data_IF_044564699546
#
_entry.id   IF_044564699546
#
_cell.length_a   1.000
_cell.length_b   1.000
_cell.length_c   1.000
_cell.angle_alpha   90.00
_cell.angle_beta   90.00
_cell.angle_gamma   90.00
#
_symmetry.space_group_name_H-M   'P 1'
#
loop_
_entity.id
_entity.type
_entity.pdbx_description
1 polymer ?
#
# COMPACT_ATOMS: atom_id res chain seq x y z
N UNK A 1 12.20 2.90 -10.08
CA UNK A 1 11.53 3.67 -9.15
C UNK A 1 10.73 2.82 -7.76
N UNK A 2 11.01 2.96 -6.56
CA UNK A 2 10.06 1.76 -5.48
C UNK A 2 9.14 2.92 -4.49
N UNK A 3 8.07 2.18 -4.93
CA UNK A 3 6.84 2.70 -4.23
C UNK A 3 6.35 1.52 -3.18
N UNK A 4 5.90 2.62 -2.19
CA UNK A 4 5.27 1.98 -0.54
C UNK A 4 4.30 2.53 0.29
N UNK A 5 4.06 1.84 1.29
CA UNK A 5 3.49 2.62 2.40
C UNK A 5 4.01 2.74 3.04
N UNK A 6 3.92 4.41 3.94
CA UNK A 6 4.49 5.03 5.33
C UNK A 6 3.53 5.51 6.20
N UNK A 7 3.63 4.89 7.33
CA UNK A 7 3.17 5.00 8.42
C UNK A 7 4.76 5.98 8.97
N UNK A 8 5.54 4.83 10.08
CA UNK A 8 6.35 5.13 10.63
C UNK A 8 7.60 5.25 10.74
N UNK A 9 7.37 5.41 8.76
CA UNK A 9 9.09 5.52 7.53
C UNK A 9 9.74 4.59 8.47
N UNK A 10 10.30 3.35 9.12
CA UNK A 10 11.24 2.85 9.26
C UNK A 10 11.54 1.72 8.42
N UNK A 11 10.60 1.14 7.69
CA UNK A 11 11.37 0.52 6.51
C UNK A 11 11.44 1.46 5.10
N UNK A 12 11.03 2.94 5.00
CA UNK A 12 11.34 3.67 4.29
C UNK A 12 12.54 3.81 4.16
N UNK A 13 13.03 4.23 5.75
CA UNK A 13 14.91 4.87 5.80
C UNK A 13 15.85 3.69 5.71
N UNK A 14 15.42 2.11 5.99
CA UNK A 14 15.57 1.31 5.83
C UNK A 14 16.26 1.27 4.44
N UNK A 15 15.07 0.91 3.34
CA UNK A 15 15.42 0.57 2.16
C UNK A 15 16.43 1.61 1.23
N UNK A 16 16.02 2.94 2.29
CA UNK A 16 17.33 4.01 1.58
C UNK A 16 18.63 3.74 2.34
N UNK A 17 18.78 3.41 3.00
CA UNK A 17 20.23 2.96 3.77
C UNK A 17 20.59 1.91 2.79
N UNK A 18 19.77 0.31 2.45
CA UNK A 18 20.41 -0.11 1.84
C UNK A 18 20.93 -0.18 0.29
N UNK A 19 19.81 0.68 -0.19
CA UNK A 19 20.17 1.62 -1.63
C UNK A 19 21.57 2.26 -1.69
N UNK A 20 22.05 3.30 -0.65
CA UNK A 20 22.79 3.58 -0.54
C UNK A 20 24.14 3.19 -0.35
N UNK A 21 24.32 2.04 0.14
CA UNK A 21 24.90 1.26 0.55
C UNK A 21 25.50 0.30 -0.94
N UNK A 22 24.58 -0.31 -1.56
CA UNK A 22 24.41 -0.51 -2.78
C UNK A 22 24.93 0.25 -3.60
N UNK A 23 25.02 1.24 -3.71
CA UNK A 23 25.78 2.20 -4.62
C UNK A 23 26.83 2.88 -4.24
N UNK A 24 27.26 3.04 -2.70
CA UNK A 24 28.93 2.76 -2.91
C UNK A 24 29.40 1.81 -2.75
N UNK A 25 28.50 0.31 -2.79
CA UNK A 25 29.69 -1.02 -3.14
C UNK A 25 29.84 -1.22 -5.11
N UNK A 26 29.23 -0.40 -5.33
CA UNK A 26 28.69 -0.41 -7.09
C UNK A 26 27.71 -1.44 -7.97
N UNK A 27 27.37 -2.07 -6.60
CA UNK A 27 26.25 -2.82 -7.61
C UNK A 27 24.92 -2.51 -8.05
N UNK A 28 24.37 -1.54 -7.60
CA UNK A 28 23.67 -0.13 -8.40
C UNK A 28 24.53 1.15 -8.82
N UNK A 29 24.07 1.44 -10.41
CA UNK A 29 24.56 2.83 -11.01
C UNK A 29 23.85 4.43 -10.62
N UNK A 30 22.75 4.05 -10.09
CA UNK A 30 22.19 5.32 -9.41
C UNK A 30 20.93 5.03 -8.49
N UNK A 31 20.67 5.99 -7.30
CA UNK A 31 19.61 5.41 -6.26
C UNK A 31 17.99 5.41 -6.98
N UNK A 32 17.09 4.52 -6.45
CA UNK A 32 16.23 4.42 -7.11
C UNK A 32 15.18 5.60 -6.31
N UNK A 33 14.43 6.01 -7.25
CA UNK A 33 13.36 7.63 -6.75
C UNK A 33 12.74 6.72 -5.55
N UNK A 34 12.59 7.50 -4.69
CA UNK A 34 11.34 6.46 -3.25
C UNK A 34 10.44 7.37 -3.32
N UNK A 35 9.39 6.48 -3.27
CA UNK A 35 7.89 7.77 -2.96
C UNK A 35 7.27 6.72 -2.35
N UNK A 36 7.16 7.30 -1.25
CA UNK A 36 6.31 6.90 -0.38
C UNK A 36 4.74 7.43 -0.08
N UNK A 37 3.67 6.78 -0.20
CA UNK A 37 2.12 7.25 0.13
C UNK A 37 1.64 6.82 1.67
N UNK A 38 0.94 7.78 1.67
CA UNK A 38 -0.12 7.89 3.59
C UNK A 38 -1.27 7.79 3.00
N UNK A 39 -1.78 7.34 4.21
CA UNK A 39 -3.54 7.77 3.88
C UNK A 39 -3.56 9.14 4.35
N UNK A 40 -4.62 9.50 3.59
CA UNK A 40 -5.12 11.08 3.63
C UNK A 40 -5.60 11.40 4.85
N UNK A 41 -6.23 10.50 6.05
CA UNK A 41 -6.56 11.09 8.01
C UNK A 41 -5.46 10.73 8.51
N UNK A 42 -4.19 10.40 7.71
CA UNK A 42 -2.71 10.34 8.20
C UNK A 42 -1.69 10.52 7.73
N UNK A 43 -1.36 11.42 7.29
CA UNK A 43 -0.41 12.35 6.22
C UNK A 43 0.84 13.29 6.48
N UNK A 44 1.30 13.06 7.46
CA UNK A 44 2.05 14.06 8.42
C UNK A 44 3.33 14.48 7.35
N UNK A 45 4.29 13.63 6.36
CA UNK A 45 4.84 14.02 5.73
C UNK A 45 4.49 14.60 4.41
N UNK A 46 3.24 14.35 4.12
CA UNK A 46 2.48 14.95 2.82
C UNK A 46 1.83 16.77 3.47
N UNK A 47 1.48 17.12 4.74
CA UNK A 47 1.15 18.34 4.96
C UNK A 47 2.01 18.91 5.76
N UNK A 48 3.54 18.42 6.13
CA UNK A 48 4.42 18.97 6.83
C UNK A 48 4.54 19.18 8.32
N UNK A 49 3.35 18.50 9.10
CA UNK A 49 3.16 19.38 10.23
C UNK A 49 2.43 17.39 10.79
N UNK A 50 2.56 17.08 11.81
CA UNK A 50 2.01 16.14 12.72
C UNK A 50 0.78 15.60 13.01
N UNK A 51 0.19 14.62 13.22
CA UNK A 51 -1.37 14.61 12.84
C UNK A 51 -1.98 14.16 13.99
N UNK A 52 -2.48 15.45 15.06
CA UNK A 52 -3.07 14.74 16.06
C UNK A 52 -4.05 13.81 16.21
N UNK A 53 -4.84 13.78 15.47
CA UNK A 53 -5.97 12.71 15.60
C UNK A 53 -5.94 11.87 14.20
N UNK A 54 -4.93 10.77 13.85
CA UNK A 54 -4.90 10.03 12.47
C UNK A 54 -5.78 9.43 12.57
N UNK A 55 -7.01 9.06 11.28
CA UNK A 55 -7.97 8.70 10.96
C UNK A 55 -7.57 7.78 9.77
N UNK A 56 -7.83 6.13 9.75
CA UNK A 56 -8.14 5.82 8.56
C UNK A 56 -7.92 4.57 8.73
N UNK A 57 -8.67 3.97 7.68
CA UNK A 57 -8.73 2.30 7.19
C UNK A 57 -7.27 1.65 7.70
N UNK A 58 -6.65 2.09 7.07
CA UNK A 58 -4.95 1.99 7.11
C UNK A 58 -4.69 1.53 8.62
N UNK A 59 -4.73 0.48 8.89
CA UNK A 59 -4.28 0.66 10.81
C UNK A 59 -3.15 0.51 10.69
N UNK A 60 -2.34 -0.12 9.85
CA UNK A 60 -0.80 -0.34 10.20
C UNK A 60 0.13 1.01 9.94
N UNK A 61 -0.61 1.90 9.19
CA UNK A 61 -0.15 3.36 8.89
C UNK A 61 -0.74 4.19 9.41
N UNK A 62 -1.58 4.35 10.27
CA UNK A 62 -2.22 5.10 11.05
C UNK A 62 -1.49 6.07 11.85
N UNK A 63 -0.54 6.62 11.98
CA UNK A 63 0.48 7.13 12.73
C UNK A 63 0.58 8.73 12.31
N UNK A 64 0.19 9.67 12.94
CA UNK A 64 0.03 10.89 13.30
C UNK A 64 1.31 12.08 13.46
N UNK A 65 2.21 10.90 14.13
CA UNK A 65 3.63 11.88 14.25
C UNK A 65 4.71 10.72 14.45
N UNK A 66 5.14 10.65 13.03
CA UNK A 66 5.95 8.98 12.80
C UNK A 66 7.35 9.72 13.28
N UNK A 67 7.58 8.44 14.35
CA UNK A 67 9.73 8.72 14.89
C UNK A 67 10.37 8.71 14.21
N UNK A 68 10.20 7.98 12.35
CA UNK A 68 11.72 8.33 11.80
C UNK A 68 11.22 9.51 11.21
N UNK A 69 10.87 10.62 11.36
CA UNK A 69 10.03 11.65 9.99
C UNK A 69 11.66 12.19 9.77
N UNK A 70 12.15 12.69 10.07
CA UNK A 70 13.85 13.42 9.71
C UNK A 70 14.19 12.97 9.04
N UNK A 71 14.66 11.54 9.29
CA UNK A 71 16.13 10.53 8.27
C UNK A 71 14.82 10.03 6.96
N UNK A 72 13.33 10.04 7.21
CA UNK A 72 12.44 9.66 5.73
C UNK A 72 12.60 11.07 4.94
N UNK A 73 12.70 12.36 5.50
CA UNK A 73 12.68 13.35 4.77
C UNK A 73 14.04 13.42 4.03
N UNK A 74 14.96 13.13 4.80
CA UNK A 74 16.39 13.41 4.20
C UNK A 74 16.68 12.00 3.30
N UNK A 75 16.05 11.00 3.46
CA UNK A 75 15.77 9.79 2.44
C UNK A 75 14.94 10.36 0.96
N UNK A 76 14.05 11.12 1.48
CA UNK A 76 13.27 11.25 0.30
C UNK A 76 14.09 12.04 -0.92
N UNK A 77 14.78 13.37 -0.05
CA UNK A 77 15.85 14.40 -0.83
C UNK A 77 16.53 13.92 -1.57
N UNK A 78 17.63 12.62 -1.13
CA UNK A 78 18.55 12.23 -1.30
C UNK A 78 18.40 11.04 -2.72
N UNK A 79 17.16 10.60 -2.67
CA UNK A 79 16.84 9.87 -3.67
C UNK A 79 16.29 10.57 -4.91
N UNK A 80 15.74 11.51 -4.74
CA UNK A 80 14.71 12.92 -5.73
C UNK A 80 13.48 12.07 -5.58
N UNK A 81 12.82 12.12 -4.73
CA UNK A 81 11.96 10.89 -4.28
C UNK A 81 10.56 11.94 -4.17
N UNK A 82 9.41 11.62 -3.68
CA UNK A 82 8.31 12.18 -3.20
C UNK A 82 7.25 11.43 -1.69
N UNK A 83 6.51 12.31 -1.42
CA UNK A 83 5.49 11.57 -0.34
C UNK A 83 4.32 12.41 -1.17
N UNK A 84 3.32 11.24 -0.77
CA UNK A 84 1.96 11.74 -1.27
C UNK A 84 0.90 11.07 -0.78
N UNK A 85 -0.18 11.52 -0.70
CA UNK A 85 -1.50 10.32 -0.17
C UNK A 85 -2.58 10.10 -0.95
N UNK A 86 -3.03 9.18 -0.42
CA UNK A 86 -4.44 8.75 -0.86
C UNK A 86 -5.37 8.36 -0.29
N UNK A 87 -7.07 8.78 -0.67
CA UNK A 87 -8.14 8.56 0.52
C UNK A 87 -7.92 6.92 0.76
N UNK A 88 -8.94 6.87 1.86
CA UNK A 88 -9.20 5.45 2.14
C UNK A 88 -10.52 4.70 1.26
N UNK A 89 -11.20 5.68 0.07
CA UNK A 89 -11.51 4.52 -0.86
C UNK A 89 -10.77 4.47 -1.82
N UNK A 90 -9.88 4.99 -1.88
CA UNK A 90 -8.68 4.78 -2.91
C UNK A 90 -7.64 3.80 -2.68
N UNK A 91 -7.56 3.66 -1.44
CA UNK A 91 -7.18 2.58 -0.94
C UNK A 91 -7.64 1.32 -0.48
N UNK A 92 -9.19 1.13 -0.13
CA UNK A 92 -9.93 0.42 -0.41
C UNK A 92 -9.95 -0.64 -1.84
N UNK A 93 -10.41 0.46 -2.84
CA UNK A 93 -10.46 0.78 -3.84
C UNK A 93 -9.10 -0.58 -4.30
N UNK A 94 -8.10 -0.10 -4.42
CA UNK A 94 -6.88 -0.56 -4.67
C UNK A 94 -6.40 -2.23 -4.29
N UNK A 95 -6.73 -1.96 -2.66
CA UNK A 95 -7.12 -3.27 -2.17
C UNK A 95 -7.91 -4.75 -2.26
N UNK A 96 -8.95 -4.23 -3.16
CA UNK A 96 -9.86 -5.60 -3.51
C UNK A 96 -9.00 -5.60 -5.49
N UNK A 97 -8.98 -4.74 -5.93
CA UNK A 97 -7.56 -4.74 -7.05
C UNK A 97 -7.18 -5.95 -7.05
N UNK A 98 -6.19 -5.41 -5.89
CA UNK A 98 -5.15 -6.33 -6.00
C UNK A 98 -5.54 -8.03 -5.42
N UNK A 99 -6.28 -8.22 -4.58
CA UNK A 99 -7.15 -9.62 -4.53
C UNK A 99 -7.85 -10.19 -5.86
N UNK A 100 -8.54 -9.08 -6.36
CA UNK A 100 -9.32 -9.84 -7.41
C UNK A 100 -8.97 -9.90 -8.61
N UNK A 101 -8.04 -9.09 -9.26
CA UNK A 101 -7.61 -8.97 -10.46
C UNK A 101 -5.56 -9.59 -10.77
N UNK A 102 -5.21 -9.41 -9.55
CA UNK A 102 -4.11 -10.06 -9.52
C UNK A 102 -3.58 -10.67 -8.56
N UNK A 103 -4.75 -11.60 -7.98
CA UNK A 103 -4.09 -12.70 -6.81
C UNK A 103 -3.40 -12.56 -5.94
N UNK A 104 -3.28 -10.82 -5.14
CA UNK A 104 -2.22 -10.80 -4.02
C UNK A 104 -2.90 -10.20 -3.13
N UNK A 105 -3.46 -11.16 -2.27
CA UNK A 105 -4.04 -10.44 -0.95
C UNK A 105 -3.42 -9.58 0.11
N UNK A 106 -3.82 -8.31 0.73
CA UNK A 106 -2.91 -7.61 1.40
C UNK A 106 -3.72 -7.03 2.34
N UNK A 107 -3.20 -6.60 3.39
CA UNK A 107 -4.04 -5.52 4.71
C UNK A 107 -4.21 -4.44 3.59
N UNK A 108 -5.17 -2.97 3.94
CA UNK A 108 -5.59 -1.77 3.63
C UNK A 108 -4.52 -0.68 3.66
N UNK A 109 -3.32 -1.38 4.49
CA UNK A 109 -2.35 -0.19 4.49
C UNK A 109 -1.34 -0.65 3.34
N UNK A 110 -1.01 -2.24 2.82
CA UNK A 110 -0.58 -2.21 2.01
C UNK A 110 -0.54 -2.28 0.74
N UNK A 111 -2.15 -1.93 0.86
CA UNK A 111 -2.61 -1.59 -0.85
C UNK A 111 -2.28 -0.08 -1.25
N UNK A 112 -1.80 0.59 -0.27
CA UNK A 112 -1.91 2.37 -0.37
C UNK A 112 -0.88 2.81 -1.30
N UNK A 113 0.70 1.97 -1.20
CA UNK A 113 1.89 2.26 -2.29
C UNK A 113 1.20 1.99 -3.78
N UNK A 114 0.34 0.79 -3.83
CA UNK A 114 -0.23 0.30 -5.16
C UNK A 114 -1.40 1.82 -5.56
N UNK A 115 -1.95 1.83 -4.68
CA UNK A 115 -3.05 3.23 -4.52
C UNK A 115 -2.70 4.79 -5.13
N UNK A 116 -1.43 4.63 -4.58
CA UNK A 116 -0.96 5.89 -4.81
C UNK A 116 0.37 5.94 -6.12
N UNK A 117 0.29 4.68 -6.58
CA UNK A 117 0.98 4.85 -7.76
C UNK A 117 -0.22 5.13 -9.19
N UNK A 118 -1.17 4.41 -8.35
CA UNK A 118 -2.06 4.47 -9.54
C UNK A 118 -2.53 5.80 -9.79
N UNK A 119 -2.90 6.40 -8.89
CA UNK A 119 -2.97 7.82 -8.80
C UNK A 119 -2.89 8.55 -9.43
N UNK A 120 -1.26 8.47 -9.61
CA UNK A 120 0.26 9.99 -10.35
C UNK A 120 0.42 9.01 -11.45
N UNK A 121 0.17 7.73 -11.86
CA UNK A 121 -0.09 7.56 -13.22
C UNK A 121 -1.02 8.05 -14.18
N UNK A 122 -2.32 8.25 -13.43
CA UNK A 122 -3.57 8.34 -14.13
C UNK A 122 -3.49 9.85 -14.29
N UNK A 123 -2.32 10.73 -13.57
CA UNK A 123 -1.92 12.10 -14.04
C UNK A 123 -0.63 12.51 -14.70
N UNK A 124 -0.16 11.13 -15.49
CA UNK A 124 1.19 11.03 -16.23
C UNK A 124 2.35 11.60 -15.43
N UNK A 125 2.76 11.56 -13.95
CA UNK A 125 3.38 12.04 -13.07
C UNK A 125 4.73 10.81 -12.87
N UNK A 126 4.12 9.88 -13.57
CA UNK A 126 5.11 8.35 -13.76
C UNK A 126 5.56 8.67 -15.52
N UNK A 127 6.79 8.99 -15.38
CA UNK A 127 8.22 8.73 -16.49
C UNK A 127 7.47 7.18 -17.29
N UNK A 128 7.16 7.27 -18.71
CA UNK A 128 7.17 6.64 -19.32
C UNK A 128 8.74 5.19 -19.58
N UNK A 129 8.44 4.02 -19.95
CA UNK A 129 9.36 3.24 -19.37
C UNK A 129 10.12 3.30 -18.32
N UNK A 130 9.64 3.51 -17.07
CA UNK A 130 9.82 3.25 -15.73
C UNK A 130 9.56 2.22 -15.31
N UNK A 131 10.87 1.54 -14.73
CA UNK A 131 10.75 -0.25 -13.83
C UNK A 131 9.98 0.30 -12.79
N UNK A 132 9.23 -0.26 -11.91
CA UNK A 132 8.28 0.27 -10.99
C UNK A 132 8.39 -1.17 -10.15
N UNK A 133 8.79 -1.04 -8.43
CA UNK A 133 8.67 -1.69 -7.56
C UNK A 133 7.94 -1.05 -6.86
N UNK A 134 6.77 -2.30 -6.25
CA UNK A 134 5.54 -2.11 -5.30
C UNK A 134 5.78 -2.65 -3.99
N UNK A 135 6.46 -2.28 -3.08
CA UNK A 135 6.19 -3.32 -1.81
C UNK A 135 5.31 -3.45 -0.91
N UNK A 136 4.10 -4.18 -1.42
CA UNK A 136 3.06 -5.00 -0.65
C UNK A 136 3.50 -5.85 0.68
N UNK A 137 3.30 -4.78 1.87
CA UNK A 137 3.71 -5.27 3.39
C UNK A 137 2.99 -6.50 4.07
N UNK A 138 2.00 -6.18 4.59
CA UNK A 138 1.18 -7.08 5.26
C UNK A 138 0.25 -7.78 4.99
N UNK A 139 0.07 -8.95 4.73
CA UNK A 139 -0.74 -10.03 4.49
C UNK A 139 -2.14 -9.53 5.00
N UNK A 140 -3.16 -10.19 3.75
CA UNK A 140 -4.74 -9.71 4.25
C UNK A 140 -4.93 -10.17 5.74
N UNK A 141 -4.72 -11.38 6.17
CA UNK A 141 -4.87 -12.33 7.07
C UNK A 141 -4.61 -11.37 8.41
N UNK A 142 -3.82 -9.77 8.49
CA UNK A 142 -3.55 -8.83 9.47
C UNK A 142 -4.61 -8.11 9.72
N UNK A 143 -5.23 -7.86 8.80
CA UNK A 143 -6.45 -6.82 9.13
C UNK A 143 -7.77 -7.54 7.74
N UNK A 144 -8.35 -8.57 8.69
CA UNK A 144 -9.21 -9.30 8.11
C UNK A 144 -10.30 -9.12 7.59
N UNK A 145 -10.85 -7.55 8.63
CA UNK A 145 -12.17 -7.37 8.82
C UNK A 145 -12.37 -6.57 6.99
N UNK A 146 -11.81 -5.82 6.27
CA UNK A 146 -11.93 -5.40 5.50
C UNK A 146 -12.30 -6.47 4.09
N UNK A 147 -11.64 -7.47 4.44
CA UNK A 147 -11.95 -8.77 3.73
C UNK A 147 -13.58 -9.14 3.42
N UNK A 148 -14.02 -8.41 4.48
CA UNK A 148 -15.55 -9.28 4.98
C UNK A 148 -16.66 -7.84 4.27
N UNK A 149 -16.11 -6.80 4.08
CA UNK A 149 -16.94 -5.58 3.57
C UNK A 149 -16.68 -5.49 1.95
N UNK A 150 -18.24 -4.74 2.03
CA UNK A 150 -18.13 -4.86 0.45
C UNK A 150 -17.93 -3.46 0.00
N UNK A 151 -17.71 -2.84 -1.40
CA UNK A 151 -17.39 -1.45 -2.10
C UNK A 151 -17.98 -0.32 -1.27
N UNK A 152 -18.42 -0.65 -0.37
CA UNK A 152 -19.23 0.47 0.46
C UNK A 152 -18.66 0.23 1.69
N UNK A 153 -17.82 -0.50 2.01
CA UNK A 153 -17.50 -1.01 3.70
C UNK A 153 -18.54 -1.73 4.56
N UNK A 154 -19.52 -1.92 3.90
CA UNK A 154 -20.79 -2.66 4.61
C UNK A 154 -20.39 -4.16 4.88
N UNK A 155 -20.63 -5.04 5.57
CA UNK A 155 -20.21 -5.92 5.52
C UNK A 155 -21.05 -7.54 5.24
N UNK A 156 -20.09 -7.75 4.55
CA UNK A 156 -20.49 -9.45 3.84
C UNK A 156 -20.93 -10.23 4.93
N UNK A 157 -22.11 -10.79 4.60
CA UNK A 157 -22.69 -11.81 5.44
C UNK A 157 -21.93 -13.49 5.00
N UNK A 158 -20.97 -13.90 5.71
CA UNK A 158 -20.95 -15.37 4.48
C UNK A 158 -21.71 -16.19 4.79
N UNK A 159 -22.08 -17.21 3.16
CA UNK A 159 -22.79 -17.71 3.07
C UNK A 159 -22.38 -19.28 4.06
N UNK A 160 -23.33 -19.89 4.48
CA UNK A 160 -23.52 -20.96 4.19
C UNK A 160 -23.69 -21.66 3.92
N UNK A 161 -22.52 -22.79 3.34
CA UNK A 161 -23.09 -23.88 2.21
C UNK A 161 -22.59 -25.47 2.99
N UNK A 162 -23.32 -26.50 3.02
CA UNK A 162 -23.33 -27.61 2.88
C UNK A 162 -21.86 -28.14 3.02
N UNK A 163 -21.72 -28.90 3.78
CA UNK A 163 -20.01 -29.72 3.60
C UNK A 163 -20.28 -30.66 3.17
N UNK A 164 -20.46 -30.82 1.61
CA UNK A 164 -20.84 -31.60 0.18
C UNK A 164 -19.87 -30.94 -0.67
N UNK A 165 -19.16 -31.66 -1.30
CA UNK A 165 -18.07 -31.38 -2.49
C UNK A 165 -18.87 -30.54 -3.66
N UNK A 166 -20.32 -31.57 -3.99
CA UNK A 166 -21.20 -30.83 -4.86
C UNK A 166 -21.82 -29.75 -4.37
N UNK A 167 -21.79 -29.39 -3.43
CA UNK A 167 -22.54 -28.23 -2.53
C UNK A 167 -21.74 -27.08 -2.88
N UNK A 168 -20.26 -27.32 -2.37
CA UNK A 168 -19.39 -26.40 -2.78
C UNK A 168 -19.14 -26.02 -4.33
N UNK A 169 -19.37 -27.10 -5.04
CA UNK A 169 -19.23 -26.95 -6.63
C UNK A 169 -19.91 -25.70 -7.34
N UNK A 170 -21.18 -26.41 -6.61
CA UNK A 170 -22.17 -25.73 -7.04
C UNK A 170 -22.79 -24.55 -7.03
N UNK A 171 -21.87 -23.52 -5.66
CA UNK A 171 -21.92 -22.56 -5.18
C UNK A 171 -21.38 -21.82 -5.75
N UNK A 172 -19.65 -22.29 -6.02
CA UNK A 172 -18.87 -21.49 -7.12
C UNK A 172 -19.06 -21.63 -8.52
N UNK A 173 -20.28 -22.47 -9.12
CA UNK A 173 -20.10 -22.27 -10.60
C UNK A 173 -19.51 -23.42 -11.39
N UNK A 174 -18.89 -24.24 -10.43
CA UNK A 174 -18.02 -25.28 -10.78
C UNK A 174 -18.70 -26.35 -11.05
N UNK A 175 -19.77 -26.88 -11.13
CA UNK A 175 -20.77 -28.07 -11.42
C UNK A 175 -20.96 -27.92 -13.03
N UNK A 176 -20.50 -29.21 -13.30
CA UNK A 176 -20.42 -29.62 -14.88
C UNK A 176 -21.81 -29.87 -14.73
N UNK A 177 -22.36 -29.27 -16.42
CA UNK A 177 -23.29 -29.27 -16.80
C UNK A 177 -23.43 -30.50 -17.48
#
# INVERSE_FOLDING_TARGET
>A
MTKKPVGNAGNYTAYSKGYAEDLAEGRIKALPKMWGFQAEGSAPFTFGNPVKKPDTIATAIRIGNPASYELALAAREASGGQFGFVSDKEILWMHRFLSNEVGVFVEPSSATGAAGLFKHSKKGEVPAGSTIVVTVTGHGLKDPMWALKDERGKDIKPQAVANKVEAVAERLGLSKK
#
